data_IF_671420219349
#
_entry.id   IF_671420219349
#
_cell.length_a   1.000
_cell.length_b   1.000
_cell.length_c   1.000
_cell.angle_alpha   90.00
_cell.angle_beta   90.00
_cell.angle_gamma   90.00
#
_symmetry.space_group_name_H-M   'P 1'
#
loop_
_entity.id
_entity.type
_entity.pdbx_description
1 polymer ?
#
# COMPACT_ATOMS: atom_id res chain seq x y z
N UNK A 1 9.79 -15.80 8.33
CA UNK A 1 10.09 -14.38 7.79
C UNK A 1 8.68 -13.14 7.60
N UNK A 2 9.08 -12.29 8.52
CA UNK A 2 7.88 -10.66 8.88
C UNK A 2 8.25 -10.20 7.35
N UNK A 3 6.99 -9.86 6.90
CA UNK A 3 6.71 -9.12 5.80
C UNK A 3 6.15 -8.36 6.10
N UNK A 4 6.43 -6.95 6.33
CA UNK A 4 5.85 -5.42 6.50
C UNK A 4 5.15 -4.80 5.29
N UNK A 5 4.24 -4.80 4.78
CA UNK A 5 3.70 -4.03 3.83
C UNK A 5 3.11 -2.80 4.53
N UNK A 6 3.74 -1.72 3.71
CA UNK A 6 3.81 -0.15 4.29
C UNK A 6 3.09 0.58 2.82
N UNK A 7 2.01 1.18 3.26
CA UNK A 7 1.27 2.02 2.64
C UNK A 7 2.02 3.39 2.11
N UNK A 8 2.53 4.00 1.31
CA UNK A 8 3.61 5.10 1.21
C UNK A 8 2.87 6.25 1.89
N UNK A 9 3.43 7.27 2.70
CA UNK A 9 3.00 9.08 3.15
C UNK A 9 1.78 9.36 2.34
N UNK A 10 0.93 10.33 2.70
CA UNK A 10 0.38 11.00 1.90
C UNK A 10 1.10 11.92 0.78
N UNK A 11 0.48 12.17 -0.09
CA UNK A 11 0.99 12.77 -1.49
C UNK A 11 0.31 13.80 -1.23
N UNK A 12 1.45 15.00 -2.32
CA UNK A 12 1.05 16.51 -2.52
C UNK A 12 0.06 16.51 -3.39
N UNK A 13 -1.04 15.87 -2.91
CA UNK A 13 -2.25 16.36 -4.61
C UNK A 13 -3.18 15.55 -3.19
N UNK A 14 -4.53 16.09 -4.15
CA UNK A 14 -5.82 15.10 -4.17
C UNK A 14 -6.17 14.55 -5.64
N UNK A 15 -5.61 14.17 -6.35
CA UNK A 15 -5.94 13.87 -7.44
C UNK A 15 -5.69 12.49 -7.35
N UNK A 16 -6.41 11.53 -8.37
CA UNK A 16 -6.24 9.71 -8.61
C UNK A 16 -4.40 9.46 -9.40
N UNK A 17 -4.17 8.94 -8.34
CA UNK A 17 -2.74 8.05 -8.97
C UNK A 17 -1.80 9.06 -8.92
N UNK A 18 -1.83 10.66 -9.37
CA UNK A 18 -1.17 11.50 -9.76
C UNK A 18 0.61 10.87 -9.00
N UNK A 19 2.17 11.03 -10.11
CA UNK A 19 3.08 10.52 -9.23
C UNK A 19 4.19 11.86 -8.98
N UNK A 20 3.46 12.53 -7.31
CA UNK A 20 4.34 13.20 -6.86
C UNK A 20 4.93 13.33 -5.59
N UNK A 21 5.50 14.08 -4.84
CA UNK A 21 6.25 13.95 -4.07
C UNK A 21 5.03 13.73 -2.97
N UNK A 22 5.35 13.34 -1.52
CA UNK A 22 4.76 13.64 -0.23
C UNK A 22 4.71 14.95 0.51
N UNK A 23 3.11 14.99 0.63
CA UNK A 23 3.04 16.51 1.41
C UNK A 23 3.90 16.56 2.82
N UNK A 24 3.70 17.68 3.64
CA UNK A 24 4.65 17.93 4.56
C UNK A 24 3.92 16.95 6.06
N UNK A 25 2.48 16.90 5.67
CA UNK A 25 1.96 15.83 6.59
C UNK A 25 2.35 14.23 6.35
N UNK A 26 2.43 14.06 4.64
CA UNK A 26 3.00 12.61 4.63
C UNK A 26 4.38 12.49 4.83
N UNK A 27 5.46 13.86 5.20
CA UNK A 27 7.08 13.28 5.32
C UNK A 27 6.42 12.67 7.12
N UNK A 28 5.94 13.91 8.01
CA UNK A 28 5.70 13.67 9.49
C UNK A 28 5.05 12.37 9.77
N UNK A 29 3.94 11.69 8.27
CA UNK A 29 3.76 10.32 8.99
C UNK A 29 5.03 9.51 8.84
N UNK A 30 5.61 9.43 7.78
CA UNK A 30 7.00 8.26 7.69
C UNK A 30 8.36 8.37 8.69
N UNK A 31 8.53 9.64 8.77
CA UNK A 31 8.89 9.97 10.24
C UNK A 31 8.73 9.17 11.22
N UNK A 32 7.76 9.65 11.63
CA UNK A 32 7.14 8.93 13.18
C UNK A 32 6.70 6.94 13.08
N UNK A 33 6.72 6.69 11.78
CA UNK A 33 6.78 5.29 11.38
C UNK A 33 8.24 5.01 11.26
N UNK A 34 9.25 5.84 10.78
CA UNK A 34 10.73 5.63 11.12
C UNK A 34 11.30 5.02 12.56
N UNK A 35 10.74 6.58 13.23
CA UNK A 35 10.72 5.91 14.97
C UNK A 35 10.22 4.92 15.46
N UNK A 36 9.34 4.42 14.90
CA UNK A 36 8.58 2.64 15.41
C UNK A 36 9.29 1.88 15.00
N UNK A 37 9.94 1.98 13.97
CA UNK A 37 10.73 0.83 12.77
C UNK A 37 12.32 1.11 13.85
N UNK A 38 12.78 2.05 14.24
CA UNK A 38 14.21 2.01 14.40
C UNK A 38 14.77 1.03 15.32
N UNK A 39 13.64 0.42 16.27
CA UNK A 39 13.87 -0.72 17.26
C UNK A 39 13.79 -2.28 16.74
N UNK A 40 13.46 -2.13 15.24
CA UNK A 40 13.29 -3.35 14.57
C UNK A 40 14.43 -4.13 13.81
N UNK A 41 14.90 -5.45 13.92
CA UNK A 41 15.91 -5.32 12.92
C UNK A 41 15.55 -5.59 11.45
N UNK A 42 15.42 -4.76 10.30
CA UNK A 42 14.66 -4.84 9.21
C UNK A 42 15.93 -5.27 8.35
N UNK A 43 15.93 -6.64 7.77
CA UNK A 43 17.52 -6.72 6.83
C UNK A 43 17.20 -6.28 4.99
N UNK A 44 16.33 -5.67 4.62
CA UNK A 44 15.86 -4.54 3.15
C UNK A 44 14.74 -4.09 3.56
N UNK A 45 14.40 -3.01 2.69
CA UNK A 45 13.85 -1.98 2.69
C UNK A 45 13.61 -1.86 1.03
N UNK A 46 12.58 -2.63 0.79
CA UNK A 46 11.79 -2.80 -1.00
C UNK A 46 10.92 -0.93 -1.14
N UNK A 47 10.89 -0.95 -2.41
CA UNK A 47 9.96 -0.01 -2.71
C UNK A 47 9.18 0.07 -4.23
N UNK A 48 7.82 0.24 -4.18
CA UNK A 48 7.68 0.94 -5.46
C UNK A 48 9.09 1.83 -6.12
N UNK A 49 8.78 2.17 -7.32
CA UNK A 49 9.32 3.47 -7.87
C UNK A 49 8.26 4.36 -8.09
N UNK A 50 7.55 4.95 -7.53
CA UNK A 50 6.65 6.34 -7.35
C UNK A 50 7.03 6.72 -6.62
N UNK A 51 7.72 8.06 -6.92
CA UNK A 51 8.47 9.33 -6.24
C UNK A 51 7.14 9.15 -4.67
N UNK A 52 6.51 9.01 -4.48
CA UNK A 52 6.07 9.30 -2.56
C UNK A 52 6.20 7.83 -2.20
N UNK A 53 6.07 6.43 -2.80
CA UNK A 53 6.97 5.46 -2.08
C UNK A 53 8.31 5.51 -1.71
N UNK A 54 9.11 6.07 -3.00
CA UNK A 54 10.73 6.16 -2.93
C UNK A 54 10.69 7.14 -1.69
N UNK A 55 10.35 8.24 -1.18
CA UNK A 55 10.60 9.01 -0.28
C UNK A 55 10.01 8.69 0.91
N UNK A 56 8.91 7.77 1.05
CA UNK A 56 8.78 7.37 2.05
C UNK A 56 9.74 6.30 2.74
N UNK A 57 9.96 5.56 1.48
CA UNK A 57 10.92 4.41 2.20
C UNK A 57 12.16 4.98 2.21
N UNK A 58 12.64 6.22 2.17
CA UNK A 58 14.40 6.51 2.27
C UNK A 58 14.07 7.65 3.56
N UNK A 59 12.55 8.38 4.04
CA UNK A 59 12.49 8.64 5.08
C UNK A 59 12.80 7.50 6.27
N UNK A 60 12.06 6.73 6.70
CA UNK A 60 11.53 5.65 6.95
C UNK A 60 13.21 4.93 7.46
N UNK A 61 14.28 4.81 6.10
CA UNK A 61 15.48 4.25 6.11
C UNK A 61 16.57 4.76 6.37
N UNK A 62 16.33 6.59 7.22
CA UNK A 62 17.19 7.46 7.58
C UNK A 62 17.39 6.45 9.22
N UNK A 63 15.90 6.17 9.82
CA UNK A 63 15.98 5.11 10.83
C UNK A 63 16.90 3.67 10.98
N UNK A 64 15.99 3.31 10.05
CA UNK A 64 16.52 1.49 9.79
C UNK A 64 18.40 1.54 9.16
N UNK A 65 18.76 2.27 8.14
CA UNK A 65 19.98 1.89 7.62
C UNK A 65 20.17 0.48 7.01
N UNK A 66 18.85 -0.04 6.57
CA UNK A 66 19.13 -1.21 5.52
C UNK A 66 19.29 -1.26 4.01
N UNK A 67 19.68 -2.23 3.34
CA UNK A 67 19.89 -2.28 1.68
C UNK A 67 18.73 -1.92 1.71
N UNK A 68 18.23 -0.78 0.35
CA UNK A 68 17.23 -0.44 -0.46
C UNK A 68 16.78 -1.20 -1.53
N UNK A 69 16.18 -1.37 -2.15
CA UNK A 69 15.91 -2.47 -3.39
C UNK A 69 14.30 -1.27 -3.88
N UNK A 70 14.62 -1.29 -4.64
CA UNK A 70 13.33 -0.40 -6.07
C UNK A 70 12.37 -0.63 -7.09
N UNK A 71 11.52 -1.49 -7.07
CA UNK A 71 10.73 -2.31 -8.07
C UNK A 71 9.74 -1.55 -8.63
N UNK A 72 9.57 -1.61 -9.83
CA UNK A 72 8.45 -0.67 -10.66
C UNK A 72 7.23 -1.83 -10.61
N UNK A 73 7.25 -2.99 -10.15
CA UNK A 73 5.99 -4.05 -9.98
C UNK A 73 5.65 -3.74 -8.65
N UNK A 74 5.98 -3.24 -8.11
CA UNK A 74 5.29 -2.92 -6.68
C UNK A 74 4.43 -1.41 -6.76
N UNK A 75 4.19 -0.63 -7.97
CA UNK A 75 3.36 0.08 -8.29
C UNK A 75 2.16 0.32 -8.24
N UNK A 76 1.35 1.33 -7.63
CA UNK A 76 -0.34 1.71 -7.31
C UNK A 76 -0.96 0.69 -8.68
N UNK A 77 -1.87 -0.18 -8.58
CA UNK A 77 -2.87 -0.52 -9.27
C UNK A 77 -3.04 0.85 -10.28
N UNK A 78 -2.81 0.57 -11.41
CA UNK A 78 -3.74 1.51 -12.62
C UNK A 78 -5.04 2.02 -12.39
N UNK A 79 -5.75 3.20 -12.28
CA UNK A 79 -6.58 3.54 -12.39
C UNK A 79 -6.92 3.93 -13.73
N UNK A 80 -6.43 3.98 -14.59
CA UNK A 80 -6.35 3.90 -15.69
C UNK A 80 -6.42 5.60 -16.60
N UNK A 81 -8.01 5.62 -16.84
CA UNK A 81 -8.59 7.02 -17.26
C UNK A 81 -9.22 8.02 -15.90
N UNK A 82 -9.12 7.42 -15.26
CA UNK A 82 -9.27 8.37 -13.76
C UNK A 82 -8.18 8.33 -13.05
N UNK A 83 -6.63 8.05 -13.35
CA UNK A 83 -5.76 9.17 -13.32
C UNK A 83 -5.75 10.35 -13.51
N UNK A 84 -5.29 11.03 -12.69
CA UNK A 84 -5.09 12.84 -12.70
C UNK A 84 -6.34 13.17 -12.46
N UNK A 85 -7.91 12.44 -12.13
CA UNK A 85 -8.75 13.04 -12.00
C UNK A 85 -9.06 13.21 -10.83
N UNK A 86 -9.93 14.54 -10.00
CA UNK A 86 -10.64 14.61 -8.63
C UNK A 86 -11.30 13.42 -8.30
N UNK A 87 -12.04 13.16 -7.03
CA UNK A 87 -12.86 12.39 -6.05
C UNK A 87 -14.31 12.75 -6.97
N UNK A 88 -14.28 14.03 -7.52
CA UNK A 88 -15.96 14.59 -7.22
C UNK A 88 -16.05 14.41 -9.28
N UNK A 89 -14.78 14.49 -9.67
CA UNK A 89 -15.04 14.04 -11.39
C UNK A 89 -15.15 12.52 -11.71
N UNK A 90 -14.62 11.85 -10.92
CA UNK A 90 -14.24 10.30 -10.89
C UNK A 90 -15.91 9.54 -10.42
N UNK A 91 -16.41 10.52 -9.50
CA UNK A 91 -17.64 10.11 -8.94
C UNK A 91 -18.75 10.21 -9.70
N UNK A 92 -19.17 11.49 -10.77
CA UNK A 92 -19.98 12.14 -11.71
C UNK A 92 -19.32 11.38 -12.92
N UNK A 93 -18.52 11.05 -13.88
CA UNK A 93 -17.82 10.80 -14.71
C UNK A 93 -18.04 8.95 -14.75
N UNK A 94 -17.66 8.35 -13.71
CA UNK A 94 -17.69 7.01 -13.43
C UNK A 94 -18.89 6.08 -12.55
N UNK A 95 -19.74 6.86 -12.38
CA UNK A 95 -20.37 6.68 -11.34
C UNK A 95 -21.13 4.78 -11.53
N UNK A 96 -21.52 4.73 -13.22
CA UNK A 96 -22.63 3.41 -13.68
C UNK A 96 -21.16 2.22 -13.46
N UNK A 97 -20.05 2.50 -13.58
CA UNK A 97 -18.84 1.65 -13.24
C UNK A 97 -18.39 1.31 -12.06
N UNK A 98 -18.54 2.46 -11.30
CA UNK A 98 -18.32 2.44 -9.35
C UNK A 98 -19.42 1.42 -8.99
N UNK A 99 -20.92 1.55 -9.14
CA UNK A 99 -21.91 1.02 -8.69
C UNK A 99 -21.95 -0.50 -9.25
N UNK A 100 -21.51 -1.10 -10.73
CA UNK A 100 -21.28 -1.94 -10.72
C UNK A 100 -19.92 -2.53 -10.38
N UNK A 101 -18.91 -1.77 -10.18
CA UNK A 101 -17.74 -2.78 -9.37
C UNK A 101 -18.11 -3.46 -7.79
N UNK A 102 -18.61 -2.16 -7.32
CA UNK A 102 -19.59 -2.64 -5.75
C UNK A 102 -20.41 -2.99 -5.69
N UNK A 103 -21.04 -4.04 -6.77
CA UNK A 103 -21.77 -5.49 -6.50
C UNK A 103 -21.10 -6.05 -6.31
N UNK A 104 -19.60 -6.39 -6.48
CA UNK A 104 -18.75 -7.49 -6.12
C UNK A 104 -19.21 -8.87 -7.10
N UNK A 105 -19.24 -8.89 -8.02
CA UNK A 105 -19.78 -9.88 -8.67
C UNK A 105 -18.74 -10.43 -9.66
N UNK A 106 -17.48 -9.46 -10.15
CA UNK A 106 -16.07 -10.17 -10.96
C UNK A 106 -15.24 -9.14 -10.50
N UNK A 107 -13.98 -9.84 -10.62
CA UNK A 107 -12.69 -8.65 -10.47
C UNK A 107 -12.53 -8.00 -11.52
N UNK A 108 -13.44 -6.53 -11.60
CA UNK A 108 -13.14 -5.54 -12.57
C UNK A 108 -12.28 -4.95 -12.66
N UNK A 109 -11.66 -4.36 -14.13
CA UNK A 109 -10.33 -3.46 -14.31
C UNK A 109 -10.95 -2.15 -14.54
N UNK A 110 -10.47 -1.47 -14.08
CA UNK A 110 -10.41 0.30 -14.41
C UNK A 110 -10.78 0.55 -15.62
N UNK A 111 -11.41 1.38 -16.09
CA UNK A 111 -11.68 1.64 -17.49
C UNK A 111 -9.95 2.34 -17.98
N UNK A 112 -9.54 1.34 -19.09
CA UNK A 112 -7.89 1.70 -19.07
C UNK A 112 -6.89 1.64 -18.11
N UNK A 113 -6.91 0.56 -17.24
CA UNK A 113 -6.72 0.33 -16.13
C UNK A 113 -6.35 -1.43 -15.60
N UNK A 114 -5.78 -1.16 -14.47
CA UNK A 114 -5.65 -2.51 -13.90
C UNK A 114 -7.15 -3.56 -13.21
N UNK A 115 -7.38 -4.25 -12.50
CA UNK A 115 -7.82 -5.32 -11.77
C UNK A 115 -6.93 -5.75 -10.70
N UNK A 116 -7.09 -6.44 -10.06
CA UNK A 116 -6.71 -6.86 -8.92
C UNK A 116 -5.78 -8.39 -9.59
N UNK A 117 -6.16 -9.13 -10.05
CA UNK A 117 -5.59 -10.42 -10.94
C UNK A 117 -4.73 -9.47 -11.76
N UNK A 118 -4.91 -8.19 -12.42
CA UNK A 118 -3.71 -7.63 -13.15
C UNK A 118 -2.16 -7.34 -12.04
N UNK A 119 -2.64 -6.87 -11.27
CA UNK A 119 -1.98 -6.44 -10.09
C UNK A 119 -1.21 -7.70 -9.36
N UNK A 120 -1.91 -8.68 -9.03
CA UNK A 120 -0.97 -9.77 -8.77
C UNK A 120 -0.09 -10.59 -9.67
N UNK A 121 -0.55 -10.85 -10.71
CA UNK A 121 0.81 -11.12 -12.03
C UNK A 121 1.91 -10.39 -12.02
N UNK A 122 1.91 -8.95 -11.82
CA UNK A 122 3.29 -7.94 -11.73
C UNK A 122 4.08 -8.84 -10.15
N UNK A 123 3.40 -8.24 -9.34
CA UNK A 123 3.41 -8.63 -7.76
C UNK A 123 3.85 -9.49 -7.43
N UNK A 124 3.32 -10.78 -7.43
CA UNK A 124 3.12 -12.25 -6.80
C UNK A 124 4.52 -12.77 -7.22
N UNK A 125 5.74 -12.43 -8.77
CA UNK A 125 6.97 -12.83 -8.72
C UNK A 125 8.16 -11.87 -7.61
N UNK A 126 7.61 -10.85 -7.61
CA UNK A 126 8.87 -10.15 -6.52
C UNK A 126 8.46 -10.25 -5.08
N UNK A 127 6.79 -10.77 -4.64
CA UNK A 127 6.78 -11.85 -3.65
C UNK A 127 7.93 -12.69 -3.33
N UNK A 128 7.67 -13.62 -4.45
CA UNK A 128 8.54 -14.73 -3.74
C UNK A 128 9.91 -14.40 -4.17
N UNK A 129 10.60 -13.77 -5.06
CA UNK A 129 12.04 -13.52 -5.23
C UNK A 129 12.18 -12.63 -3.52
N UNK A 130 11.37 -11.85 -3.29
CA UNK A 130 11.58 -11.56 -1.50
C UNK A 130 11.52 -12.82 -0.65
N UNK A 131 9.98 -13.72 -0.63
CA UNK A 131 10.22 -14.99 0.30
C UNK A 131 11.41 -15.82 0.08
N UNK A 132 12.30 -15.73 -0.80
CA UNK A 132 13.10 -16.35 -1.45
C UNK A 132 14.50 -16.12 -0.75
N UNK A 133 14.70 -14.94 -0.04
CA UNK A 133 15.99 -14.29 0.55
C UNK A 133 15.80 -15.05 1.53
N UNK A 134 17.11 -15.06 2.45
CA UNK A 134 17.24 -15.09 3.52
C UNK A 134 17.16 -14.25 4.70
N UNK A 135 16.01 -13.58 4.65
CA UNK A 135 15.59 -12.35 5.79
C UNK A 135 14.76 -12.86 6.60
N UNK A 136 15.02 -12.29 8.15
CA UNK A 136 13.77 -12.76 9.02
C UNK A 136 12.72 -11.47 8.94
N UNK A 137 13.13 -10.06 8.67
CA UNK A 137 12.20 -9.12 8.92
C UNK A 137 12.51 -8.25 7.35
N UNK A 138 11.25 -7.98 6.28
CA UNK A 138 11.65 -7.21 5.07
C UNK A 138 10.17 -5.94 5.46
N UNK A 139 10.95 -4.82 5.07
CA UNK A 139 9.66 -3.85 4.37
C UNK A 139 9.70 -3.71 3.38
N UNK A 140 8.36 -3.69 2.84
CA UNK A 140 7.74 -3.12 1.52
C UNK A 140 6.90 -1.99 1.71
N UNK A 141 7.31 -0.34 1.23
CA UNK A 141 6.65 0.31 0.77
C UNK A 141 6.01 0.31 -0.68
N UNK A 142 4.22 0.56 -0.60
CA UNK A 142 4.10 -0.16 -1.56
C UNK A 142 2.61 0.76 -1.33
N UNK A 143 1.42 0.28 -2.32
CA UNK A 143 0.12 1.08 -2.01
C UNK A 143 -1.06 0.54 -2.25
N UNK A 144 -2.24 1.51 -2.09
CA UNK A 144 -3.35 0.64 -1.01
C UNK A 144 -3.73 -0.57 -1.76
N UNK A 145 -4.10 -0.26 -3.17
CA UNK A 145 -4.46 -1.32 -4.45
C UNK A 145 -3.41 -2.88 -4.50
N UNK A 146 -2.20 -2.70 -4.10
CA UNK A 146 -1.15 -3.54 -3.86
C UNK A 146 -1.75 -4.39 -2.82
N UNK A 147 -1.58 -3.56 -1.29
CA UNK A 147 -1.45 -4.20 -0.17
C UNK A 147 -3.23 -4.87 -0.30
N UNK A 148 -4.15 -4.86 -0.73
CA UNK A 148 -5.17 -5.10 -0.40
C UNK A 148 -5.30 -6.05 -1.52
N UNK A 149 -4.86 -6.07 -2.56
CA UNK A 149 -4.80 -7.69 -3.76
C UNK A 149 -4.09 -8.64 -3.34
N UNK A 150 -2.24 -7.91 -2.45
CA UNK A 150 -2.39 -9.49 -2.05
C UNK A 150 -3.04 -9.61 -0.71
N UNK A 151 -3.45 -9.06 0.18
CA UNK A 151 -4.11 -9.62 1.12
C UNK A 151 -5.27 -10.55 1.27
N UNK A 152 -5.86 -10.04 -0.17
CA UNK A 152 -6.86 -11.29 -0.37
C UNK A 152 -6.71 -12.40 -0.94
N UNK A 153 -5.26 -12.06 -2.04
CA UNK A 153 -4.70 -13.57 -2.20
C UNK A 153 -4.52 -14.38 -1.43
N UNK A 154 -3.77 -13.95 -0.30
CA UNK A 154 -2.88 -14.95 0.73
C UNK A 154 -4.18 -15.48 1.45
N UNK A 155 -5.05 -14.71 1.90
CA UNK A 155 -6.69 -15.47 2.50
C UNK A 155 -7.54 -16.17 1.68
N UNK A 156 -6.56 -16.23 0.21
CA UNK A 156 -8.13 -16.83 -0.48
C UNK A 156 -9.47 -16.54 -0.82
N UNK A 157 -9.25 -15.04 -0.81
CA UNK A 157 -10.52 -13.93 -0.80
C UNK A 157 -10.83 -14.45 -2.39
N UNK A 158 -12.25 -13.78 -3.02
CA UNK A 158 -12.63 -13.61 -4.11
C UNK A 158 -12.19 -12.60 -4.42
N UNK A 159 -11.09 -11.89 -5.51
CA UNK A 159 -10.93 -10.79 -5.70
C UNK A 159 -11.69 -9.13 -6.14
N UNK A 160 -12.87 -9.78 -6.28
CA UNK A 160 -14.00 -8.88 -6.80
C UNK A 160 -14.39 -8.64 -5.26
N UNK A 161 -14.12 -8.60 -4.34
CA UNK A 161 -14.10 -8.23 -2.98
C UNK A 161 -13.06 -7.42 -2.09
N UNK A 162 -12.06 -7.10 -3.04
CA UNK A 162 -11.05 -6.60 -2.65
C UNK A 162 -11.57 -5.40 -2.31
N UNK A 163 -12.43 -4.25 -2.39
CA UNK A 163 -13.03 -3.03 -1.89
C UNK A 163 -13.48 -3.62 -0.62
N UNK A 164 -13.90 -4.26 0.02
CA UNK A 164 -13.98 -4.84 1.27
C UNK A 164 -12.93 -4.58 2.34
N UNK A 165 -11.70 -4.60 1.87
CA UNK A 165 -10.47 -4.59 2.77
C UNK A 165 -10.18 -3.54 3.10
N UNK A 166 -11.03 -2.46 4.06
CA UNK A 166 -11.11 -1.18 4.74
C UNK A 166 -11.13 -0.73 3.45
N UNK A 167 -12.14 0.32 3.90
CA UNK A 167 -12.95 1.59 3.23
C UNK A 167 -11.41 2.41 3.02
N UNK A 168 -10.52 2.73 4.42
CA UNK A 168 -9.77 3.48 3.73
C UNK A 168 -8.35 2.74 4.77
N UNK A 169 -7.24 2.38 3.72
CA UNK A 169 -5.72 1.92 4.41
C UNK A 169 -5.01 3.35 4.90
N UNK A 170 -4.52 3.12 6.14
CA UNK A 170 -4.19 4.74 6.63
C UNK A 170 -2.60 4.57 5.26
N UNK A 171 -2.10 6.42 5.32
CA UNK A 171 -0.77 6.12 4.89
C UNK A 171 0.25 5.44 5.99
N UNK A 172 1.36 5.48 5.81
CA UNK A 172 2.38 4.48 6.67
C UNK A 172 1.67 3.66 7.90
N UNK A 173 0.61 3.01 7.39
CA UNK A 173 -0.15 1.85 7.83
C UNK A 173 0.55 0.64 7.61
N UNK A 174 0.97 0.19 8.33
CA UNK A 174 1.75 -1.63 8.46
C UNK A 174 0.53 -2.50 8.39
N UNK A 175 0.48 -3.28 7.27
CA UNK A 175 0.16 -4.85 7.02
C UNK A 175 1.15 -5.92 7.29
N UNK A 176 1.06 -6.86 8.69
CA UNK A 176 1.88 -7.62 8.95
C UNK A 176 1.95 -9.16 8.39
N UNK A 177 2.70 -9.13 7.77
CA UNK A 177 2.64 -11.18 6.88
C UNK A 177 3.36 -11.80 7.55
N UNK A 178 3.01 -13.10 7.67
CA UNK A 178 4.41 -14.15 8.50
C UNK A 178 4.17 -15.17 7.29
N UNK A 179 5.31 -15.42 7.07
CA UNK A 179 5.82 -16.78 6.23
C UNK A 179 6.08 -18.02 7.12
N UNK A 180 5.80 -18.95 6.85
CA UNK A 180 5.49 -20.07 8.08
C UNK A 180 6.81 -21.23 6.77
N UNK A 181 7.61 -20.82 7.61
CA UNK A 181 9.49 -21.66 6.69
C UNK A 181 8.68 -23.15 6.61
N UNK A 182 7.94 -23.78 7.31
CA UNK A 182 7.64 -25.60 6.87
C UNK A 182 6.51 -25.90 5.85
N UNK A 183 4.97 -25.35 5.69
CA UNK A 183 4.62 -25.44 4.31
C UNK A 183 4.51 -24.26 3.10
N UNK A 184 5.11 -22.78 3.98
CA UNK A 184 5.27 -21.93 2.64
C UNK A 184 3.71 -21.24 2.87
N UNK A 185 3.24 -21.21 3.72
CA UNK A 185 1.84 -20.63 4.08
C UNK A 185 2.14 -19.15 4.73
N UNK A 186 1.53 -18.28 4.10
CA UNK A 186 1.14 -16.70 4.59
C UNK A 186 0.35 -16.31 5.04
N UNK A 187 0.42 -15.79 6.83
CA UNK A 187 -0.42 -15.68 7.83
C UNK A 187 -0.94 -13.97 7.54
N UNK A 188 -1.70 -14.02 7.80
CA UNK A 188 -2.00 -12.18 8.00
C UNK A 188 -1.80 -11.83 9.94
N UNK A 189 -1.20 -11.34 10.31
CA UNK A 189 -0.87 -11.17 11.36
C UNK A 189 -1.59 -9.68 11.95
N UNK A 190 -1.25 -8.59 10.74
CA UNK A 190 -1.91 -7.20 11.65
C UNK A 190 -2.24 -6.70 10.08
N UNK A 191 -3.36 -5.70 10.41
CA UNK A 191 -4.05 -5.19 9.04
C UNK A 191 -4.23 -3.54 9.31
N UNK A 192 -3.66 -3.10 8.39
CA UNK A 192 -3.81 -1.38 8.58
C UNK A 192 -3.03 -0.90 9.78
N UNK A 193 -2.05 -1.58 10.95
CA UNK A 193 -1.77 -0.74 11.84
C UNK A 193 -1.12 0.56 11.71
N UNK A 194 -1.88 1.45 11.99
CA UNK A 194 -1.09 3.12 12.39
C UNK A 194 -1.17 3.18 13.66
N UNK A 195 -0.85 2.68 15.07
CA UNK A 195 -0.97 2.40 16.32
C UNK A 195 0.61 4.09 17.03
N UNK A 196 1.44 3.97 15.47
CA UNK A 196 2.30 4.83 15.79
C UNK A 196 1.93 6.34 15.50
N UNK A 197 0.82 6.59 15.18
CA UNK A 197 -0.40 7.78 15.22
C UNK A 197 -1.28 8.21 16.37
N UNK A 198 -1.15 7.36 17.25
CA UNK A 198 -1.86 7.47 18.40
C UNK A 198 -2.14 8.82 19.33
N UNK A 199 -0.80 9.52 19.19
CA UNK A 199 -0.16 10.97 19.76
C UNK A 199 -0.94 11.73 18.51
N UNK A 200 -0.99 11.68 17.61
CA UNK A 200 -1.45 12.52 16.48
C UNK A 200 -2.12 11.91 15.29
N UNK A 201 -3.65 11.99 16.19
CA UNK A 201 -4.85 12.05 15.56
C UNK A 201 -5.18 12.98 13.85
N UNK A 202 -4.28 13.68 14.11
CA UNK A 202 -4.17 14.60 12.45
C UNK A 202 -3.53 14.21 11.39
N UNK A 203 -2.80 13.58 11.62
CA UNK A 203 -2.05 12.58 10.73
C UNK A 203 -2.92 11.32 10.41
N UNK A 204 -4.01 11.01 10.84
CA UNK A 204 -4.98 9.86 10.30
C UNK A 204 -6.09 10.68 9.00
N UNK A 205 -6.19 9.84 8.57
CA UNK A 205 -6.83 9.93 7.60
C UNK A 205 -8.74 9.98 7.49
N UNK A 206 -9.22 9.82 8.93
CA UNK A 206 -10.02 10.89 9.55
C UNK A 206 -10.18 12.17 9.99
N UNK A 207 -9.42 12.28 10.29
CA UNK A 207 -8.16 13.89 10.71
C UNK A 207 -8.85 15.12 9.80
N UNK A 208 -8.76 14.30 8.62
CA UNK A 208 -8.61 14.98 7.14
C UNK A 208 -10.01 15.60 6.56
N UNK A 209 -10.91 15.45 7.45
CA UNK A 209 -12.39 16.00 6.94
C UNK A 209 -12.38 17.70 7.52
N UNK A 210 -12.78 18.21 6.79
CA UNK A 210 -12.65 19.62 6.90
C UNK A 210 -11.36 20.62 6.23
N UNK A 211 -10.24 20.02 5.70
CA UNK A 211 -9.49 20.65 4.87
C UNK A 211 -9.73 20.42 2.61
N UNK A 212 -11.17 20.91 3.13
CA UNK A 212 -11.54 20.96 1.66
C UNK A 212 -12.06 22.24 1.19
#
# INVERSE_FOLDING_TARGET
>A
MRILLIRHGRQDSPLCNVDVPLSEEGRRQAELLGERLSSEQIDAVWSSNLIRAVETADIINEKINAPREIRNNLKEISFGDMEGLSDEVIADRYEDFLRARWKMERDMSYPGGECASDVLSRVLPIMREIISKDYETVAIVTHGGVIRSLVAHYLGMDLARVPLLATQLENCGITELWTRKHDGRIILNRFNDASHFEGHPELLRCGWKGKK
#
